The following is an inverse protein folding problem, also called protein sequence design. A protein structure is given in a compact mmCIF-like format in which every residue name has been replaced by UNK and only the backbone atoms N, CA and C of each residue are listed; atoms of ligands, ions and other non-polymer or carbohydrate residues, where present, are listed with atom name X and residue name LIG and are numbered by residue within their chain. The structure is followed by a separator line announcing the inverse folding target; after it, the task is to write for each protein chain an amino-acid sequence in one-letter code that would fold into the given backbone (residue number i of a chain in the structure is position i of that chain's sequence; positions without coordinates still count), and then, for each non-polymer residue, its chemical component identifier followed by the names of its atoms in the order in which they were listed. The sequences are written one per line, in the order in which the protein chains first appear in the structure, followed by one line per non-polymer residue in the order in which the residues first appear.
data_IF_928411196657
#
_entry.id   IF_928411196657
#
_cell.length_a   1.000
_cell.length_b   1.000
_cell.length_c   1.000
_cell.angle_alpha   90.00
_cell.angle_beta   90.00
_cell.angle_gamma   90.00
#
_symmetry.space_group_name_H-M   'P 1'
#
loop_
_entity.id
_entity.type
_entity.pdbx_description
1 polymer ?
#
# COMPACT_ATOMS: atom_id res chain seq x y z
N UNK A 1 -26.41 51.74 -9.19
CA UNK A 1 -26.25 50.17 -8.79
C UNK A 1 -25.40 50.37 -7.01
N UNK A 2 -26.35 49.93 -6.39
CA UNK A 2 -25.73 49.75 -5.05
C UNK A 2 -24.80 48.37 -4.41
N UNK A 3 -24.24 49.14 -4.12
CA UNK A 3 -22.72 48.13 -3.57
C UNK A 3 -23.60 47.63 -1.81
N UNK A 4 -23.66 46.59 -1.72
CA UNK A 4 -23.79 46.38 -0.40
C UNK A 4 -22.56 45.95 0.47
N UNK A 5 -22.29 46.98 1.41
CA UNK A 5 -21.11 46.69 2.18
C UNK A 5 -21.36 45.62 3.41
N UNK A 6 -20.34 44.88 3.55
CA UNK A 6 -20.02 43.69 4.95
C UNK A 6 -20.06 44.62 6.08
N UNK A 7 -21.34 43.85 6.90
CA UNK A 7 -21.46 44.68 8.35
C UNK A 7 -20.26 45.00 9.54
N UNK A 8 -19.26 43.72 9.22
CA UNK A 8 -18.20 44.02 10.55
C UNK A 8 -16.83 44.54 9.57
N UNK A 9 -16.54 44.63 8.60
CA UNK A 9 -15.03 45.42 8.26
C UNK A 9 -14.88 46.37 7.30
N UNK A 10 -16.18 46.96 6.54
CA UNK A 10 -15.95 48.86 5.72
C UNK A 10 -15.11 48.66 4.97
N UNK A 11 -14.37 47.22 4.24
CA UNK A 11 -13.57 47.23 3.22
C UNK A 11 -14.30 47.40 1.97
N UNK A 12 -13.97 47.37 0.66
CA UNK A 12 -14.74 47.25 -0.69
C UNK A 12 -14.37 46.66 -1.23
N UNK A 13 -15.25 45.26 -1.29
CA UNK A 13 -14.60 43.91 -2.50
C UNK A 13 -14.10 44.61 -3.42
N UNK A 14 -13.08 44.67 -4.48
CA UNK A 14 -12.87 44.97 -5.56
C UNK A 14 -12.45 43.61 -6.26
N UNK A 15 -13.88 43.23 -7.09
CA UNK A 15 -13.37 42.13 -7.84
C UNK A 15 -12.69 42.11 -9.27
N UNK A 16 -11.26 41.62 -8.82
CA UNK A 16 -10.34 41.35 -9.91
C UNK A 16 -9.66 39.99 -9.90
N UNK A 17 -10.49 38.86 -10.09
CA UNK A 17 -10.33 37.79 -10.04
C UNK A 17 -10.22 37.39 -11.87
N UNK A 18 -9.41 36.73 -12.26
CA UNK A 18 -8.90 36.68 -13.76
C UNK A 18 -7.55 36.78 -14.50
N UNK A 19 -6.63 35.92 -14.10
CA UNK A 19 -5.65 36.14 -15.11
C UNK A 19 -4.92 34.68 -15.29
N UNK A 20 -5.28 34.00 -16.27
CA UNK A 20 -5.30 32.17 -16.51
C UNK A 20 -3.89 32.15 -16.37
N UNK A 21 -3.21 31.38 -15.21
CA UNK A 21 -1.97 30.84 -16.10
C UNK A 21 -2.11 29.17 -15.63
N UNK A 22 -3.12 28.60 -17.07
CA UNK A 22 -2.90 27.17 -17.09
C UNK A 22 -2.02 26.80 -17.13
N UNK A 23 -0.80 26.41 -15.82
CA UNK A 23 0.24 25.42 -15.93
C UNK A 23 -1.11 23.99 -16.21
N UNK A 24 -0.65 23.28 -17.72
CA UNK A 24 -0.78 21.76 -17.54
C UNK A 24 -0.46 20.71 -16.82
N UNK A 25 -1.48 21.39 -15.44
CA UNK A 25 -0.43 20.38 -13.93
C UNK A 25 -1.08 18.97 -14.62
N UNK A 26 0.05 18.23 -14.98
CA UNK A 26 0.41 16.86 -15.26
C UNK A 26 -0.99 16.16 -14.10
N UNK A 27 -1.38 15.41 -14.48
CA UNK A 27 -2.60 15.10 -13.41
C UNK A 27 -2.00 13.60 -12.37
N UNK A 28 -0.92 13.36 -12.96
CA UNK A 28 -0.21 12.46 -12.56
C UNK A 28 1.27 12.96 -11.79
N UNK A 29 1.61 11.99 -10.64
CA UNK A 29 2.54 12.38 -9.50
C UNK A 29 4.15 12.05 -9.99
N UNK A 30 4.52 12.76 -9.78
CA UNK A 30 6.05 12.92 -10.84
C UNK A 30 7.26 12.35 -9.50
N UNK A 31 6.73 10.77 -9.18
CA UNK A 31 8.08 10.27 -8.10
C UNK A 31 9.03 10.70 -8.55
N UNK A 32 10.44 10.13 -7.50
CA UNK A 32 11.73 9.34 -7.63
C UNK A 32 11.31 8.25 -8.36
N UNK A 33 12.64 7.55 -9.05
CA UNK A 33 12.99 6.36 -9.38
C UNK A 33 12.86 5.55 -7.87
N UNK A 34 12.55 4.03 -8.06
CA UNK A 34 12.86 3.25 -7.19
C UNK A 34 14.08 3.19 -6.37
N UNK A 35 14.81 3.47 -4.83
CA UNK A 35 16.25 2.87 -4.76
C UNK A 35 16.85 1.57 -6.06
N UNK A 36 17.93 2.16 -6.47
CA UNK A 36 18.99 1.26 -7.13
C UNK A 36 19.42 -0.32 -6.54
N UNK A 37 19.00 -0.24 -5.35
CA UNK A 37 19.28 -1.48 -4.33
C UNK A 37 18.21 -1.54 -3.72
N UNK A 38 18.34 -3.11 -2.94
CA UNK A 38 17.62 -3.69 -1.87
C UNK A 38 18.24 -3.43 -0.80
N UNK A 39 17.48 -3.76 0.21
CA UNK A 39 18.21 -4.03 1.81
C UNK A 39 19.57 -4.81 1.27
N UNK A 40 20.66 -3.79 2.01
CA UNK A 40 21.79 -4.04 2.26
C UNK A 40 22.08 -4.93 3.63
N UNK A 41 22.18 -6.32 3.41
CA UNK A 41 22.72 -7.06 4.56
C UNK A 41 24.37 -6.86 4.76
N UNK A 42 24.94 -6.72 6.07
CA UNK A 42 26.38 -7.01 6.36
C UNK A 42 26.44 -7.83 7.29
N UNK A 43 27.54 -8.51 7.69
CA UNK A 43 27.77 -9.47 8.50
C UNK A 43 29.66 -9.44 8.65
N UNK A 44 29.90 -9.26 9.47
CA UNK A 44 31.71 -9.14 10.33
C UNK A 44 32.10 -8.47 9.18
N UNK A 45 31.38 -7.00 9.37
CA UNK A 45 31.61 -5.47 8.53
C UNK A 45 31.44 -5.84 6.88
N UNK A 46 31.19 -6.67 5.99
CA UNK A 46 30.65 -7.02 4.84
C UNK A 46 29.78 -7.24 4.11
N UNK A 47 28.82 -6.44 3.11
CA UNK A 47 28.31 -6.93 2.37
C UNK A 47 28.03 -8.33 2.43
N UNK A 48 26.64 -9.49 2.66
CA UNK A 48 26.31 -10.57 2.22
C UNK A 48 25.29 -10.48 1.22
N UNK A 49 24.54 -9.28 1.09
CA UNK A 49 23.44 -9.00 0.03
C UNK A 49 23.51 -9.78 -1.34
N UNK A 50 24.39 -10.56 -1.80
CA UNK A 50 24.68 -10.91 -3.12
C UNK A 50 24.36 -12.64 -2.53
N UNK A 51 24.27 -12.84 -1.75
CA UNK A 51 24.58 -14.41 -1.14
C UNK A 51 22.77 -14.70 -1.08
N UNK A 52 22.24 -13.35 -0.81
CA UNK A 52 20.82 -13.80 -0.32
C UNK A 52 20.30 -13.86 -1.50
N UNK A 53 19.41 -14.81 -1.77
CA UNK A 53 18.74 -14.93 -3.53
C UNK A 53 17.65 -13.78 -3.36
N UNK A 54 16.70 -13.45 -4.50
CA UNK A 54 15.47 -12.47 -4.73
C UNK A 54 14.51 -13.46 -4.48
N UNK A 55 13.31 -12.92 -3.90
CA UNK A 55 12.24 -14.05 -4.17
C UNK A 55 11.16 -13.86 -5.33
N UNK A 56 10.83 -14.90 -5.44
CA UNK A 56 9.95 -15.22 -6.16
C UNK A 56 8.57 -14.93 -5.71
N UNK A 57 7.52 -13.63 -6.21
CA UNK A 57 6.33 -13.89 -5.91
C UNK A 57 5.40 -14.32 -6.44
N UNK A 58 4.52 -14.95 -5.60
CA UNK A 58 3.27 -15.83 -5.84
C UNK A 58 2.01 -14.98 -6.05
N UNK A 59 0.74 -14.70 -7.01
CA UNK A 59 0.35 -14.31 -7.30
C UNK A 59 -0.92 -14.99 -6.80
N UNK A 60 -2.13 -14.74 -6.65
CA UNK A 60 -3.19 -15.36 -6.44
C UNK A 60 -4.00 -15.61 -7.71
N UNK A 61 -4.18 -16.72 -8.24
CA UNK A 61 -4.84 -17.02 -9.74
C UNK A 61 -6.38 -16.08 -9.63
N UNK A 62 -7.28 -15.85 -8.23
CA UNK A 62 -8.48 -14.70 -8.58
C UNK A 62 -8.04 -13.53 -8.97
N UNK A 63 -6.97 -12.82 -8.67
CA UNK A 63 -6.65 -11.15 -8.88
C UNK A 63 -6.44 -11.07 -10.36
N UNK A 64 -7.64 -10.35 -10.33
CA UNK A 64 -7.78 -9.96 -11.82
C UNK A 64 -7.09 -8.91 -12.63
N UNK A 65 -6.38 -8.34 -11.95
CA UNK A 65 -5.99 -6.69 -12.04
C UNK A 65 -4.11 -6.85 -11.07
N UNK A 66 -3.41 -8.35 -11.51
CA UNK A 66 -2.12 -8.03 -10.66
C UNK A 66 -1.09 -7.08 -10.72
N UNK A 67 -0.75 -6.57 -9.78
CA UNK A 67 0.80 -5.94 -9.83
C UNK A 67 1.79 -6.59 -10.59
N UNK A 68 2.75 -5.73 -11.50
CA UNK A 68 3.67 -6.00 -12.25
C UNK A 68 4.81 -5.95 -11.82
N UNK A 69 5.34 -7.05 -11.17
CA UNK A 69 6.62 -6.94 -10.07
C UNK A 69 7.97 -7.40 -11.12
N UNK A 70 7.63 -7.38 -12.88
CA UNK A 70 8.91 -7.06 -13.27
C UNK A 70 9.94 -6.28 -13.85
N UNK A 71 8.87 -4.97 -13.28
CA UNK A 71 9.91 -3.91 -12.66
C UNK A 71 10.27 -3.23 -12.28
N UNK A 72 10.54 -4.02 -10.98
CA UNK A 72 11.40 -4.16 -9.91
C UNK A 72 12.53 -5.25 -10.13
N UNK A 73 13.54 -5.42 -10.45
CA UNK A 73 14.35 -6.63 -11.01
C UNK A 73 15.22 -6.71 -9.69
N UNK A 74 15.49 -5.74 -9.37
CA UNK A 74 16.27 -5.27 -7.84
C UNK A 74 15.91 -5.98 -6.36
N UNK A 75 14.83 -6.34 -6.46
CA UNK A 75 13.75 -6.69 -5.35
C UNK A 75 13.26 -8.17 -5.96
N UNK A 76 12.69 -8.21 -6.51
CA UNK A 76 11.97 -9.52 -7.02
C UNK A 76 12.46 -10.47 -8.47
N UNK A 77 12.92 -11.75 -8.27
CA UNK A 77 13.86 -12.37 -9.41
C UNK A 77 12.60 -12.77 -9.98
N UNK A 78 11.16 -13.41 -10.06
CA UNK A 78 10.36 -13.68 -10.56
C UNK A 78 8.99 -13.54 -9.93
N UNK A 79 7.91 -13.73 -11.20
CA UNK A 79 6.50 -13.87 -10.76
C UNK A 79 5.90 -15.32 -11.11
N UNK A 80 4.89 -15.84 -10.55
CA UNK A 80 4.11 -16.79 -10.66
C UNK A 80 2.69 -16.79 -10.37
N UNK A 81 2.13 -17.11 -11.56
CA UNK A 81 0.63 -17.35 -10.92
C UNK A 81 0.09 -18.87 -9.58
N UNK A 82 -0.43 -18.73 -8.65
CA UNK A 82 -0.64 -20.09 -8.10
C UNK A 82 -1.98 -19.65 -7.08
N UNK A 83 -2.94 -20.64 -6.58
CA UNK A 83 -3.76 -20.36 -5.98
C UNK A 83 -3.44 -20.75 -4.39
N UNK A 84 -3.83 -19.34 -3.74
CA UNK A 84 -3.47 -18.85 -2.51
C UNK A 84 -4.83 -19.32 -1.53
N UNK A 85 -3.96 -19.38 -0.43
CA UNK A 85 -5.24 -20.11 0.68
C UNK A 85 -5.88 -18.55 1.25
N UNK A 86 -5.27 -17.48 0.94
CA UNK A 86 -5.39 -16.29 1.16
C UNK A 86 -4.47 -14.89 1.09
N UNK A 87 -5.27 -14.03 0.82
CA UNK A 87 -4.53 -12.79 0.61
C UNK A 87 -4.34 -12.61 -1.22
N UNK A 88 -4.34 -11.33 -1.81
CA UNK A 88 -3.74 -11.65 -3.47
C UNK A 88 -1.64 -11.98 -3.56
N UNK A 89 -1.41 -11.99 -3.06
CA UNK A 89 0.27 -12.10 -3.01
C UNK A 89 1.03 -12.84 -1.66
N UNK A 90 1.71 -13.80 -2.36
CA UNK A 90 3.08 -14.64 -0.95
C UNK A 90 4.16 -14.84 -1.95
N UNK A 91 4.74 -15.48 -0.94
CA UNK A 91 6.89 -15.71 -1.60
C UNK A 91 6.79 -17.18 -1.79
N UNK A 92 7.21 -17.39 -3.05
CA UNK A 92 7.26 -19.41 -2.91
C UNK A 92 8.42 -19.57 -1.52
N UNK A 93 7.93 -20.55 -1.40
CA UNK A 93 8.57 -20.97 0.33
C UNK A 93 7.73 -20.22 1.33
N UNK A 94 6.94 -19.29 1.40
CA UNK A 94 6.64 -19.16 2.54
C UNK A 94 5.04 -18.67 2.18
N UNK A 95 4.40 -19.45 1.93
CA UNK A 95 2.90 -19.70 1.28
C UNK A 95 1.95 -19.54 2.75
N UNK A 96 2.22 -20.48 3.96
CA UNK A 96 2.35 -20.14 5.26
C UNK A 96 2.41 -19.35 6.15
N UNK A 97 3.28 -18.36 5.62
CA UNK A 97 3.75 -17.63 6.71
C UNK A 97 3.66 -15.99 6.15
N UNK A 98 3.55 -15.93 4.97
CA UNK A 98 3.50 -14.40 4.43
C UNK A 98 1.84 -14.43 3.73
N UNK A 99 1.55 -13.05 3.86
CA UNK A 99 0.56 -12.75 3.09
C UNK A 99 0.10 -11.06 3.04
N UNK A 100 -0.30 -11.14 2.07
CA UNK A 100 -0.36 -9.80 1.31
C UNK A 100 -1.83 -9.20 0.41
N UNK A 101 -2.80 -8.72 1.41
CA UNK A 101 -3.74 -8.59 0.67
C UNK A 101 -4.04 -7.05 0.17
N UNK A 102 -4.16 -7.23 -1.32
CA UNK A 102 -4.18 -5.56 -1.92
C UNK A 102 -5.90 -5.30 -1.74
N UNK A 103 -6.08 -4.10 -2.02
CA UNK A 103 -7.24 -2.95 -1.74
C UNK A 103 -7.08 -1.98 -2.38
N UNK A 104 -7.76 -1.84 -4.06
CA UNK A 104 -8.44 -0.38 -4.26
C UNK A 104 -8.92 0.94 -3.02
N UNK A 105 -8.90 1.85 -3.69
CA UNK A 105 -9.75 2.25 -2.74
C UNK A 105 -11.63 2.19 -3.09
N UNK A 106 -12.09 2.20 -4.29
CA UNK A 106 -13.05 1.84 -4.43
C UNK A 106 -13.52 0.25 -3.79
N UNK A 107 -12.58 -0.55 -3.72
CA UNK A 107 -13.21 -1.60 -3.22
C UNK A 107 -13.05 -2.13 -2.11
N UNK A 108 -11.70 -1.24 -1.17
CA UNK A 108 -12.23 -0.90 0.03
C UNK A 108 -13.34 -0.51 0.91
N UNK A 109 -14.11 0.61 -0.02
CA UNK A 109 -15.75 1.68 0.49
C UNK A 109 -16.59 0.27 0.03
N UNK A 110 -16.42 -0.52 -0.78
CA UNK A 110 -17.60 -1.32 -1.26
C UNK A 110 -17.51 -2.57 -0.27
N UNK A 111 -16.28 -2.97 0.13
CA UNK A 111 -15.79 -4.33 0.87
C UNK A 111 -16.21 -4.13 2.32
N UNK A 112 -16.11 -2.61 2.71
CA UNK A 112 -16.70 -2.29 4.25
C UNK A 112 -17.61 -2.15 4.11
N UNK A 113 -18.81 -1.32 3.29
CA UNK A 113 -20.06 -1.52 3.45
C UNK A 113 -21.18 -2.71 3.24
N UNK A 114 -20.64 -3.55 1.77
CA UNK A 114 -21.47 -4.33 1.56
C UNK A 114 -20.79 -5.90 2.10
N UNK A 115 -19.11 -6.02 2.26
CA UNK A 115 -19.17 -6.98 1.84
C UNK A 115 -18.33 -7.37 3.71
N UNK A 116 -18.73 -6.67 4.90
CA UNK A 116 -18.13 -6.21 5.97
C UNK A 116 -18.04 -7.50 6.62
N UNK A 117 -18.74 -8.68 6.71
CA UNK A 117 -18.85 -9.50 7.75
C UNK A 117 -17.73 -10.78 6.61
N UNK A 118 -17.76 -10.88 5.18
CA UNK A 118 -16.59 -11.79 4.88
C UNK A 118 -15.50 -11.34 4.85
N UNK A 119 -15.24 -10.25 5.12
CA UNK A 119 -14.00 -9.41 4.91
C UNK A 119 -13.11 -9.44 6.69
N UNK A 120 -13.84 -9.81 7.41
CA UNK A 120 -13.49 -10.19 8.91
C UNK A 120 -13.15 -11.44 9.05
N UNK A 121 -13.73 -12.08 8.38
CA UNK A 121 -13.87 -13.45 8.21
C UNK A 121 -11.92 -13.83 7.38
N UNK A 122 -12.28 -13.24 6.37
CA UNK A 122 -10.79 -13.36 5.49
C UNK A 122 -9.06 -12.70 6.51
N UNK A 123 -9.84 -11.64 7.63
CA UNK A 123 -8.76 -11.17 8.12
C UNK A 123 -8.33 -12.00 9.21
N UNK A 124 -9.63 -12.59 9.86
CA UNK A 124 -9.32 -13.74 10.81
C UNK A 124 -8.70 -14.85 10.39
N UNK A 125 -8.73 -15.33 9.14
CA UNK A 125 -7.91 -16.50 8.62
C UNK A 125 -6.40 -15.79 8.16
N UNK A 126 -5.94 -14.74 7.98
CA UNK A 126 -4.79 -13.74 7.80
C UNK A 126 -4.14 -13.71 9.01
N UNK A 127 -4.33 -14.13 10.20
CA UNK A 127 -4.34 -13.86 11.55
C UNK A 127 -3.06 -14.69 11.76
N UNK A 128 -3.14 -16.05 11.20
CA UNK A 128 -2.75 -17.37 11.20
C UNK A 128 -1.29 -17.05 10.51
N UNK A 129 -0.81 -15.99 9.71
CA UNK A 129 0.13 -15.86 8.90
C UNK A 129 1.08 -14.81 9.87
N UNK A 130 2.12 -15.41 10.09
CA UNK A 130 3.95 -14.56 10.84
C UNK A 130 3.48 -13.25 10.15
N UNK A 131 3.60 -12.74 8.94
CA UNK A 131 3.92 -11.67 8.38
C UNK A 131 2.56 -11.64 7.53
N UNK A 132 1.83 -10.38 7.58
CA UNK A 132 0.40 -10.02 7.04
C UNK A 132 0.40 -8.72 7.24
N UNK A 133 -0.04 -8.37 5.81
CA UNK A 133 -0.54 -6.88 5.61
C UNK A 133 -1.99 -6.44 4.93
N UNK A 134 -2.49 -5.42 4.77
CA UNK A 134 -4.11 -4.84 4.19
C UNK A 134 -2.66 -3.92 3.14
N UNK A 135 -2.27 -3.78 1.71
CA UNK A 135 -1.96 -2.64 1.55
C UNK A 135 -3.19 -1.82 0.38
N UNK A 136 -2.69 -0.52 1.10
CA UNK A 136 -4.29 0.30 0.30
C UNK A 136 -3.52 0.76 -1.23
N UNK A 137 -4.39 0.82 -1.77
CA UNK A 137 -3.82 1.90 -3.28
C UNK A 137 -4.48 3.25 -3.00
N UNK A 138 -4.27 3.80 -2.08
CA UNK A 138 -4.72 5.33 -1.78
C UNK A 138 -3.65 5.81 -0.57
N UNK A 139 -3.77 6.87 -0.49
CA UNK A 139 -2.96 7.81 0.77
C UNK A 139 -4.11 7.99 1.86
N UNK A 140 -3.31 8.17 3.16
CA UNK A 140 -4.20 8.78 3.92
C UNK A 140 -4.98 10.02 4.33
N UNK A 141 -4.82 10.72 3.28
CA UNK A 141 -5.76 11.83 2.83
C UNK A 141 -7.00 11.21 1.79
N UNK A 142 -6.72 10.46 0.71
CA UNK A 142 -7.71 9.64 -0.09
C UNK A 142 -8.75 9.28 0.91
N UNK A 143 -8.21 8.52 2.05
CA UNK A 143 -9.26 8.04 2.92
C UNK A 143 -10.02 8.68 3.66
N UNK A 144 -9.66 9.58 4.36
CA UNK A 144 -9.59 10.84 4.83
C UNK A 144 -10.75 12.30 4.57
N UNK A 145 -10.64 11.85 3.30
CA UNK A 145 -11.36 12.87 2.34
C UNK A 145 -13.00 12.72 1.88
N UNK A 146 -13.67 13.45 2.08
CA UNK A 146 -15.22 13.05 1.17
C UNK A 146 -15.30 12.05 -0.03
N UNK A 147 -15.72 11.12 -0.13
CA UNK A 147 -15.98 10.35 -1.16
C UNK A 147 -17.01 10.87 -2.06
N UNK A 148 -16.79 11.11 -3.40
CA UNK A 148 -17.80 11.02 -4.62
C UNK A 148 -18.77 10.34 -4.65
N UNK A 149 -20.31 10.57 -4.34
CA UNK A 149 -21.43 9.74 -4.05
C UNK A 149 -21.39 9.01 -6.21
N UNK A 150 -21.17 9.69 -6.65
CA UNK A 150 -21.11 9.37 -7.95
C UNK A 150 -20.64 8.34 -8.60
N UNK A 151 -18.77 8.81 -8.14
CA UNK A 151 -17.65 7.83 -8.28
C UNK A 151 -18.04 6.45 -7.61
N UNK A 152 -17.95 6.33 -6.33
CA UNK A 152 -17.89 5.61 -5.60
C UNK A 152 -19.17 4.91 -5.36
N UNK A 153 -20.59 5.53 -5.28
CA UNK A 153 -22.00 5.02 -5.32
C UNK A 153 -21.97 4.79 -3.71
N UNK A 154 -21.38 5.37 -2.73
CA UNK A 154 -21.26 5.31 -1.47
C UNK A 154 -21.88 6.82 -0.59
N UNK A 155 -22.36 5.92 0.43
CA UNK A 155 -22.64 7.06 1.85
C UNK A 155 -21.89 6.86 2.68
N UNK A 156 -20.68 6.45 2.42
CA UNK A 156 -19.74 6.01 3.63
C UNK A 156 -18.99 6.92 4.32
N UNK A 157 -19.21 7.41 5.26
CA UNK A 157 -18.03 8.38 5.78
C UNK A 157 -16.66 8.08 6.16
N UNK A 158 -15.75 8.97 5.70
CA UNK A 158 -14.42 8.59 6.11
C UNK A 158 -14.07 8.54 7.34
N UNK A 159 -14.70 9.04 7.80
CA UNK A 159 -14.20 8.13 9.52
C UNK A 159 -14.72 6.84 9.89
N UNK A 160 -15.63 6.54 9.00
CA UNK A 160 -15.99 5.11 9.51
C UNK A 160 -15.36 3.69 8.94
N UNK A 161 -14.53 4.42 7.72
CA UNK A 161 -13.59 3.56 6.95
C UNK A 161 -12.43 3.87 7.83
N UNK A 162 -11.81 5.07 7.97
CA UNK A 162 -10.71 5.01 9.11
C UNK A 162 -10.96 4.57 9.98
N UNK A 163 -11.87 4.19 10.77
CA UNK A 163 -11.87 3.68 12.16
C UNK A 163 -12.33 1.99 11.63
N UNK A 164 -12.50 1.76 10.83
CA UNK A 164 -12.54 1.05 10.82
C UNK A 164 -11.14 -0.45 10.12
N UNK A 165 -10.34 0.88 9.55
CA UNK A 165 -9.18 0.52 9.66
C UNK A 165 -7.94 -0.19 10.41
N UNK A 166 -8.55 1.45 11.29
CA UNK A 166 -7.49 1.15 12.33
C UNK A 166 -8.11 -0.24 13.54
N UNK A 167 -8.84 -0.61 14.16
CA UNK A 167 -10.01 -1.51 14.34
C UNK A 167 -9.05 -2.70 13.68
N UNK A 168 -8.56 -2.98 12.65
CA UNK A 168 -7.81 -4.06 11.91
C UNK A 168 -6.53 -4.22 12.74
N UNK A 169 -6.13 -3.03 12.46
CA UNK A 169 -4.97 -2.99 12.92
C UNK A 169 -4.66 -3.68 14.39
N UNK A 170 -5.23 -2.62 15.13
CA UNK A 170 -5.81 -3.06 16.75
C UNK A 170 -5.73 -4.31 16.79
N UNK A 171 -7.27 -5.10 16.27
CA UNK A 171 -7.67 -6.54 16.55
C UNK A 171 -6.93 -7.48 15.88
N UNK A 172 -6.64 -7.24 14.91
CA UNK A 172 -5.69 -8.36 14.09
C UNK A 172 -4.11 -8.73 13.81
N UNK A 173 -3.78 -7.42 14.30
CA UNK A 173 -2.52 -7.22 14.47
C UNK A 173 -1.87 -7.16 12.95
N UNK A 174 -2.89 -6.48 11.73
CA UNK A 174 -2.39 -6.44 10.86
C UNK A 174 -2.21 -5.00 9.92
N UNK A 175 -1.00 -4.55 9.74
CA UNK A 175 -0.71 -3.40 9.12
C UNK A 175 -1.56 -2.77 8.26
N UNK A 176 -1.97 -1.73 8.32
CA UNK A 176 -2.61 -0.96 6.82
C UNK A 176 -1.34 -0.17 6.02
N UNK A 177 -1.25 -0.78 5.07
CA UNK A 177 0.08 -0.10 4.41
C UNK A 177 -1.10 0.63 3.55
N UNK A 178 -1.19 2.53 3.79
CA UNK A 178 -1.14 3.33 2.85
C UNK A 178 -0.33 3.73 1.62
N UNK A 179 -0.45 4.09 0.45
CA UNK A 179 0.30 3.44 -0.83
C UNK A 179 0.04 5.02 -1.86
N UNK A 180 -0.66 5.24 -2.62
CA UNK A 180 -1.07 6.14 -3.44
C UNK A 180 -2.03 5.10 -4.26
N UNK A 181 -2.77 6.34 -5.08
CA UNK A 181 -4.00 6.16 -6.46
C UNK A 181 -3.15 6.17 -7.21
N UNK A 182 -2.14 6.47 -7.51
CA UNK A 182 -1.07 5.82 -8.68
C UNK A 182 -0.12 4.49 -8.58
N UNK A 183 -0.89 3.24 -9.29
CA UNK A 183 -0.41 2.64 -8.96
C UNK A 183 1.08 1.71 -9.26
N UNK A 184 1.85 2.18 -9.84
CA UNK A 184 3.26 2.28 -9.61
C UNK A 184 3.79 2.55 -8.76
N UNK A 185 3.70 3.13 -7.71
CA UNK A 185 4.04 3.45 -6.59
C UNK A 185 3.60 2.36 -5.30
N UNK A 186 2.16 1.80 -5.65
CA UNK A 186 1.64 0.78 -4.73
C UNK A 186 2.42 -0.77 -5.06
N UNK A 187 2.55 -0.91 -6.77
CA UNK A 187 3.66 -1.70 -6.96
C UNK A 187 5.15 -1.98 -6.81
N UNK A 188 5.64 -0.46 -6.33
CA UNK A 188 7.00 -0.52 -5.74
C UNK A 188 6.95 -0.55 -3.91
N UNK A 189 5.59 -0.22 -3.61
CA UNK A 189 5.73 -0.85 -2.15
C UNK A 189 5.16 -1.76 -2.03
N UNK A 190 4.62 -2.62 -2.82
CA UNK A 190 4.67 -3.96 -2.51
C UNK A 190 5.79 -4.87 -2.60
N UNK A 191 6.53 -4.52 -3.55
CA UNK A 191 7.61 -5.18 -4.06
C UNK A 191 8.60 -4.97 -2.90
N UNK A 192 8.90 -4.30 -2.29
CA UNK A 192 9.47 -3.70 -1.21
C UNK A 192 9.51 -4.28 0.08
N UNK A 193 8.08 -4.25 0.48
CA UNK A 193 7.72 -5.01 1.10
C UNK A 193 7.73 -6.36 1.22
N UNK A 194 7.76 -7.48 -0.11
CA UNK A 194 7.78 -8.60 0.09
C UNK A 194 8.99 -8.69 0.09
N UNK A 195 10.31 -8.22 -0.80
CA UNK A 195 11.30 -8.44 -0.74
C UNK A 195 12.19 -8.31 0.90
N UNK A 196 12.09 -7.34 1.75
CA UNK A 196 12.14 -7.32 3.10
C UNK A 196 11.75 -8.21 4.06
N UNK A 197 10.48 -8.86 4.02
CA UNK A 197 10.11 -10.42 4.74
C UNK A 197 10.41 -11.58 4.27
N UNK A 198 11.05 -11.43 2.88
CA UNK A 198 12.03 -12.93 2.55
C UNK A 198 13.20 -12.47 2.80
N UNK A 199 13.98 -11.78 2.71
CA UNK A 199 15.35 -11.07 3.27
C UNK A 199 15.13 -11.54 4.47
N UNK A 200 14.78 -11.16 5.63
CA UNK A 200 14.30 -11.61 7.15
C UNK A 200 14.37 -13.02 7.20
N UNK A 201 13.38 -13.52 6.53
CA UNK A 201 13.32 -15.21 6.42
C UNK A 201 14.19 -15.84 6.37
N UNK A 202 14.96 -15.49 5.02
CA UNK A 202 16.40 -16.25 4.39
C UNK A 202 17.09 -16.45 5.72
N UNK A 203 17.42 -15.05 6.06
CA UNK A 203 18.29 -15.13 6.98
C UNK A 203 18.27 -15.72 8.18
N UNK A 204 16.81 -15.57 8.98
CA UNK A 204 16.38 -16.75 9.78
C UNK A 204 16.96 -18.17 9.61
N UNK A 205 16.51 -18.87 8.24
CA UNK A 205 16.67 -20.27 8.60
C UNK A 205 17.76 -20.80 7.72
N UNK A 206 18.75 -20.11 7.08
CA UNK A 206 20.33 -20.02 6.63
C UNK A 206 20.96 -19.77 8.11
N UNK A 207 20.53 -19.21 9.26
CA UNK A 207 21.37 -18.93 10.36
C UNK A 207 22.48 -17.39 10.77
N UNK A 208 21.85 -17.00 9.62
CA UNK A 208 22.72 -15.43 9.89
C UNK A 208 22.25 -14.63 10.74
N UNK A 209 20.75 -14.81 11.78
CA UNK A 209 20.09 -13.83 13.05
C UNK A 209 19.50 -13.46 11.57
N UNK A 210 17.84 -12.63 12.51
CA UNK A 210 16.83 -12.44 11.62
C UNK A 210 16.30 -11.02 11.83
N UNK A 211 17.67 -10.41 12.81
CA UNK A 211 17.07 -8.93 13.06
C UNK A 211 18.64 -8.20 11.89
N UNK A 212 17.94 -7.11 11.61
CA UNK A 212 19.66 -6.15 11.05
C UNK A 212 19.64 -5.36 12.27
N UNK A 213 21.18 -5.95 11.73
CA UNK A 213 22.36 -5.44 13.03
C UNK A 213 22.60 -3.82 12.42
N UNK A 214 23.43 -2.87 13.75
CA UNK A 214 23.47 -2.32 13.54
C UNK A 214 24.78 -1.63 11.77
N UNK A 215 24.35 -0.78 11.16
CA UNK A 215 24.65 -0.56 9.73
C UNK A 215 24.13 -1.92 8.57
N UNK A 216 23.28 -2.46 8.77
CA UNK A 216 22.27 -3.11 8.00
C UNK A 216 21.03 -2.05 7.02
N UNK A 217 20.84 -0.89 8.06
CA UNK A 217 19.99 0.07 7.58
C UNK A 217 20.68 1.38 6.98
#
# INVERSE_FOLDING_TARGET
MAQKECPFCKETIQTDFINDHIVKSNPHPNPVAPPSRRLIVKRGGHSITREIPKPVVLIDTREKYPFDFSKFPNWIAAQKNQALKAGDYSIEGMENLLVLERKTLTDLITTLIQQRDRFFKQCEKMTKYRWKALLIEASYEDIKSPYDQEEYSTLAHPNAVSGTLDALEARFGMPVIYTSRYRPLAEEKAASWLSKHFTYWYLEENGFGRVLQDGDL
#
